data_IF_917682659020
#
_entry.id   IF_917682659020
#
_cell.length_a   1.000
_cell.length_b   1.000
_cell.length_c   1.000
_cell.angle_alpha   90.00
_cell.angle_beta   90.00
_cell.angle_gamma   90.00
#
_symmetry.space_group_name_H-M   'P 1'
#
loop_
_entity.id
_entity.type
_entity.pdbx_description
1 polymer ?
#
# COMPACT_ATOMS: atom_id res chain seq x y z
N UNK A 1 -2.37 6.30 -26.77
CA UNK A 1 -1.84 7.78 -26.66
C UNK A 1 -0.79 7.83 -27.49
N UNK A 2 -0.87 9.41 -28.00
CA UNK A 2 -0.08 9.78 -29.12
C UNK A 2 1.86 10.27 -28.25
N UNK A 3 2.48 9.87 -29.11
CA UNK A 3 3.97 9.83 -28.44
C UNK A 3 4.34 11.33 -27.71
N UNK A 4 3.98 12.43 -28.40
CA UNK A 4 3.96 13.69 -27.81
C UNK A 4 3.40 13.87 -26.59
N UNK A 5 2.23 12.94 -26.14
CA UNK A 5 1.08 13.30 -25.17
C UNK A 5 1.79 12.25 -24.00
N UNK A 6 2.65 11.15 -24.45
CA UNK A 6 3.55 10.60 -23.52
C UNK A 6 4.67 11.17 -22.71
N UNK A 7 5.43 11.69 -23.77
CA UNK A 7 6.83 12.97 -23.65
C UNK A 7 6.36 13.88 -22.72
N UNK A 8 5.15 14.62 -23.14
CA UNK A 8 4.78 15.49 -22.36
C UNK A 8 4.15 15.33 -20.56
N UNK A 9 3.66 14.12 -20.10
CA UNK A 9 3.53 13.75 -19.26
C UNK A 9 4.43 13.33 -18.75
N UNK A 10 6.01 12.65 -19.04
CA UNK A 10 6.58 12.35 -18.36
C UNK A 10 7.47 13.26 -18.00
N UNK A 11 7.77 14.22 -18.64
CA UNK A 11 8.39 15.52 -18.52
C UNK A 11 7.57 16.90 -17.50
N UNK A 12 6.62 16.46 -17.12
CA UNK A 12 5.33 16.75 -16.28
C UNK A 12 5.19 17.96 -16.82
N UNK A 13 5.41 18.50 -18.12
CA UNK A 13 4.66 19.35 -18.87
C UNK A 13 3.07 19.21 -19.17
N UNK A 14 2.44 20.36 -18.28
CA UNK A 14 0.80 20.27 -18.54
C UNK A 14 0.18 20.26 -17.26
N UNK A 15 -1.59 20.57 -17.36
CA UNK A 15 -2.61 20.02 -16.26
C UNK A 15 -2.28 18.92 -15.82
N UNK A 16 -2.29 18.27 -14.97
CA UNK A 16 -2.45 17.24 -13.86
C UNK A 16 -3.90 16.83 -14.60
N UNK A 17 -3.48 15.67 -15.39
CA UNK A 17 -4.33 15.05 -15.61
C UNK A 17 -5.09 13.64 -14.73
N UNK A 18 -5.79 13.69 -13.97
CA UNK A 18 -6.05 12.31 -13.11
C UNK A 18 -6.49 10.99 -13.87
N UNK A 19 -7.21 11.20 -15.14
CA UNK A 19 -8.11 10.02 -16.06
C UNK A 19 -6.71 9.55 -16.27
N UNK A 20 -5.51 10.00 -16.80
CA UNK A 20 -4.69 9.79 -17.81
C UNK A 20 -3.62 9.22 -17.02
N UNK A 21 -3.19 9.65 -15.16
CA UNK A 21 -2.31 9.14 -14.44
C UNK A 21 -3.08 7.77 -13.92
N UNK A 22 -4.08 7.63 -13.91
CA UNK A 22 -5.01 6.39 -13.55
C UNK A 22 -4.28 5.42 -14.66
N UNK A 23 -4.71 5.47 -16.08
CA UNK A 23 -4.45 4.84 -16.81
C UNK A 23 -3.06 4.43 -17.38
N UNK A 24 -2.33 5.23 -16.76
CA UNK A 24 -0.91 4.94 -17.23
C UNK A 24 -0.55 3.94 -15.54
N UNK A 25 -0.81 4.53 -14.74
CA UNK A 25 -0.49 3.55 -13.38
C UNK A 25 -1.06 2.13 -14.05
N UNK A 26 -2.39 1.89 -14.22
CA UNK A 26 -2.39 0.61 -14.42
C UNK A 26 -1.89 0.04 -15.27
N UNK A 27 -1.60 1.02 -16.82
CA UNK A 27 -0.83 0.24 -17.68
C UNK A 27 0.75 -0.36 -17.18
N UNK A 28 1.43 0.24 -16.23
CA UNK A 28 2.34 0.01 -15.21
C UNK A 28 2.30 -0.97 -14.47
N UNK A 29 0.94 -1.87 -14.73
CA UNK A 29 0.75 -2.37 -13.26
C UNK A 29 1.39 -1.76 -11.85
N UNK A 30 0.86 -0.69 -11.94
CA UNK A 30 0.95 -0.01 -10.23
C UNK A 30 -0.08 0.36 -9.64
N UNK A 31 0.01 0.65 -7.98
CA UNK A 31 -1.28 1.05 -7.61
C UNK A 31 -1.40 2.60 -8.09
N UNK A 32 -2.82 2.74 -8.76
CA UNK A 32 -3.37 3.96 -9.17
C UNK A 32 -3.87 5.04 -8.52
N UNK A 33 -4.12 4.49 -7.52
CA UNK A 33 -4.66 5.25 -6.48
C UNK A 33 -3.16 5.59 -5.20
N UNK A 34 -2.44 4.92 -4.93
CA UNK A 34 -1.38 4.88 -4.45
C UNK A 34 -0.32 6.46 -4.99
N UNK A 35 -0.36 6.02 -6.36
CA UNK A 35 0.44 7.12 -7.35
C UNK A 35 -0.36 8.53 -7.20
N UNK A 36 -1.77 8.81 -6.82
CA UNK A 36 -2.51 9.84 -6.38
C UNK A 36 -1.95 10.35 -5.24
N UNK A 37 -2.51 9.32 -4.43
CA UNK A 37 -1.93 9.46 -2.74
C UNK A 37 -0.81 9.97 -2.07
N UNK A 38 0.13 9.59 -2.64
CA UNK A 38 1.93 9.83 -2.82
C UNK A 38 1.74 11.33 -2.90
N UNK A 39 1.08 12.11 -3.74
CA UNK A 39 1.19 13.53 -3.81
C UNK A 39 0.91 14.25 -2.12
N UNK A 40 -0.38 14.01 -1.79
CA UNK A 40 -0.92 13.92 -0.57
C UNK A 40 -0.02 13.93 0.63
N UNK A 41 0.63 12.46 0.36
CA UNK A 41 1.22 12.00 1.62
C UNK A 41 2.99 12.52 1.61
N UNK A 42 3.24 12.90 0.77
CA UNK A 42 4.43 14.16 -0.03
C UNK A 42 5.54 13.15 0.49
N UNK A 43 5.08 11.82 -0.17
CA UNK A 43 6.21 10.71 -0.44
C UNK A 43 5.98 9.82 -1.65
N UNK A 44 7.04 10.13 -2.74
CA UNK A 44 6.44 9.38 -3.83
C UNK A 44 6.96 7.83 -3.79
N UNK A 45 7.73 7.86 -2.94
CA UNK A 45 8.55 5.94 -2.11
C UNK A 45 7.03 5.42 -1.57
N UNK A 46 6.10 6.37 -1.07
CA UNK A 46 4.91 5.35 -0.65
C UNK A 46 4.08 4.56 -2.02
N UNK A 47 3.96 5.03 -2.98
CA UNK A 47 3.58 5.22 -4.33
C UNK A 47 4.34 3.47 -5.08
N UNK A 48 5.34 3.69 -5.06
CA UNK A 48 6.85 2.56 -4.50
C UNK A 48 6.07 1.23 -4.05
N UNK A 49 6.34 1.66 -2.50
CA UNK A 49 5.87 0.29 -1.59
C UNK A 49 4.17 -0.16 -1.85
N UNK A 50 3.73 0.16 -2.24
CA UNK A 50 1.97 0.55 -2.47
C UNK A 50 1.73 -0.83 -3.86
N UNK A 51 2.93 -0.44 -4.88
CA UNK A 51 2.76 -0.73 -6.35
C UNK A 51 2.88 -2.50 -6.41
N UNK A 52 3.09 -3.57 -5.77
CA UNK A 52 2.58 -4.92 -5.45
C UNK A 52 1.85 -5.37 -4.85
N UNK A 53 1.35 -4.57 -3.49
CA UNK A 53 0.36 -4.89 -2.56
C UNK A 53 -1.46 -4.49 -3.02
N UNK A 54 -0.87 -3.39 -3.69
CA UNK A 54 -2.13 -2.77 -4.16
C UNK A 54 -3.22 -2.19 -3.24
N UNK A 55 -2.07 -1.69 -1.93
CA UNK A 55 -2.82 -1.02 -0.81
C UNK A 55 -3.77 -0.01 -0.62
N UNK A 56 -3.48 0.97 -1.65
CA UNK A 56 -4.95 2.19 -2.03
C UNK A 56 -6.03 1.95 -2.62
N UNK A 57 -5.71 1.02 -3.66
CA UNK A 57 -6.66 0.25 -4.59
C UNK A 57 -7.14 -0.47 -3.67
N UNK A 58 -7.27 -1.13 -2.96
CA UNK A 58 -8.03 -2.36 -1.68
C UNK A 58 -8.43 -1.43 -0.88
N UNK A 59 -8.14 -0.03 -0.54
CA UNK A 59 -8.93 0.60 0.39
C UNK A 59 -9.63 1.42 -0.34
N UNK A 60 -9.49 1.59 -1.55
CA UNK A 60 -10.51 2.45 -2.12
C UNK A 60 -12.08 1.31 -2.63
N UNK A 61 -11.45 0.27 -2.47
CA UNK A 61 -12.60 -0.77 -2.59
C UNK A 61 -13.47 -1.16 -1.75
N UNK A 62 -12.81 -1.12 -0.46
CA UNK A 62 -13.34 -0.75 1.16
C UNK A 62 -14.31 0.20 1.14
N UNK A 63 -13.49 0.79 1.38
CA UNK A 63 -14.50 2.48 0.98
C UNK A 63 -16.34 2.69 0.17
N UNK A 64 -15.82 2.32 -1.17
CA UNK A 64 -16.83 1.85 -1.86
C UNK A 64 -17.96 1.36 -1.43
N UNK A 65 -17.54 0.18 -1.08
CA UNK A 65 -18.32 -0.67 0.04
C UNK A 65 -19.38 0.06 1.04
N UNK A 66 -18.23 0.48 1.89
CA UNK A 66 -19.14 1.89 2.86
C UNK A 66 -20.16 2.28 2.56
N UNK A 67 -19.73 3.66 1.49
CA UNK A 67 -20.07 4.49 0.88
C UNK A 67 -21.59 3.45 0.40
N UNK A 68 -21.67 2.53 -0.07
CA UNK A 68 -23.00 1.32 -0.61
C UNK A 68 -23.65 1.66 0.76
N UNK A 69 -22.93 1.21 1.81
CA UNK A 69 -23.74 0.38 3.35
C UNK A 69 -24.35 1.70 3.67
N UNK A 70 -23.66 2.81 4.01
CA UNK A 70 -23.89 3.90 5.08
C UNK A 70 -24.20 5.23 4.36
N UNK A 71 -24.28 5.21 2.91
CA UNK A 71 -25.18 6.27 2.03
C UNK A 71 -24.87 7.89 2.99
N UNK A 72 -26.35 8.13 3.38
CA UNK A 72 -26.49 9.18 3.43
C UNK A 72 -26.35 9.37 5.26
N UNK A 73 -26.12 8.19 6.07
CA UNK A 73 -25.70 8.28 7.51
C UNK A 73 -24.28 8.69 7.51
N UNK A 74 -23.72 8.78 6.32
CA UNK A 74 -22.14 9.13 6.80
C UNK A 74 -22.21 10.61 7.40
N UNK A 75 -22.79 11.20 6.92
CA UNK A 75 -23.65 12.71 7.28
C UNK A 75 -22.96 12.49 8.83
N UNK A 76 -23.64 11.64 10.13
CA UNK A 76 -23.79 11.59 11.10
C UNK A 76 -22.57 11.15 11.53
N UNK A 77 -21.23 10.90 11.16
CA UNK A 77 -20.57 10.18 12.04
C UNK A 77 -19.03 11.00 12.65
N UNK A 78 -19.22 10.73 13.77
CA UNK A 78 -18.49 11.56 14.91
C UNK A 78 -16.93 11.60 13.99
N UNK A 79 -16.34 12.74 14.16
CA UNK A 79 -14.99 12.88 13.30
C UNK A 79 -13.75 12.07 14.23
N UNK A 80 -13.99 12.48 16.07
CA UNK A 80 -13.26 11.64 16.91
C UNK A 80 -13.06 10.07 16.75
N UNK A 81 -13.87 9.71 17.03
CA UNK A 81 -14.78 8.19 16.45
C UNK A 81 -13.46 7.80 15.05
N UNK A 82 -13.92 8.57 14.16
CA UNK A 82 -13.38 8.45 12.70
C UNK A 82 -12.02 8.36 13.24
N UNK A 83 -11.41 9.27 13.38
CA UNK A 83 -9.90 9.37 13.72
C UNK A 83 -9.00 7.92 14.08
N UNK A 84 -9.94 7.50 15.64
CA UNK A 84 -9.40 6.64 16.09
C UNK A 84 -9.62 5.23 15.57
N UNK A 85 -10.81 5.18 14.95
CA UNK A 85 -11.07 3.83 13.57
C UNK A 85 -10.09 3.90 12.67
N UNK A 86 -9.84 4.95 12.51
CA UNK A 86 -8.40 4.93 11.32
C UNK A 86 -7.01 4.81 11.60
N UNK A 87 -6.94 5.49 12.73
CA UNK A 87 -5.60 4.94 13.32
C UNK A 87 -5.37 3.48 13.87
N UNK A 88 -6.47 3.13 14.79
CA UNK A 88 -6.08 1.53 15.21
C UNK A 88 -6.16 0.42 13.73
N UNK A 89 -6.81 0.99 12.55
CA UNK A 89 -7.04 0.06 11.18
C UNK A 89 -5.26 0.38 10.36
N UNK A 90 -4.70 1.60 10.66
CA UNK A 90 -3.69 1.73 10.51
C UNK A 90 -2.27 1.10 10.99
N UNK A 91 -2.77 1.14 12.60
CA UNK A 91 -1.33 0.30 13.62
C UNK A 91 -1.58 -1.06 13.30
N UNK A 92 -2.66 -1.85 12.86
CA UNK A 92 -2.97 -2.91 12.40
C UNK A 92 -2.04 -3.54 11.21
N UNK A 93 -2.49 -2.75 10.69
CA UNK A 93 -1.70 -2.70 9.30
C UNK A 93 -0.46 -2.32 9.37
N UNK A 94 0.57 -1.96 10.17
CA UNK A 94 1.82 -1.92 10.39
C UNK A 94 2.29 -2.85 10.87
N UNK A 95 1.93 -3.20 12.32
CA UNK A 95 2.22 -4.49 13.11
C UNK A 95 2.37 -5.77 11.67
N UNK A 96 0.98 -5.71 10.97
CA UNK A 96 0.83 -7.23 10.32
C UNK A 96 2.49 -7.15 9.08
N UNK A 97 2.88 -5.88 8.71
CA UNK A 97 3.69 -5.32 7.55
C UNK A 97 5.29 -5.92 8.52
N UNK A 98 5.09 -5.18 9.44
CA UNK A 98 6.65 -5.68 10.39
C UNK A 98 6.48 -7.20 10.85
N UNK A 99 5.89 -7.84 10.92
CA UNK A 99 5.53 -9.04 11.16
C UNK A 99 6.10 -10.25 10.10
N UNK A 100 5.50 -9.56 8.86
CA UNK A 100 5.72 -10.27 7.47
C UNK A 100 7.30 -9.60 7.30
N UNK A 101 8.10 -8.62 7.57
CA UNK A 101 9.21 -8.68 7.46
C UNK A 101 10.22 -9.13 8.09
N UNK A 102 9.95 -9.60 9.53
CA UNK A 102 10.56 -10.41 10.24
C UNK A 102 10.69 -12.07 10.00
N UNK A 103 9.59 -12.19 9.29
CA UNK A 103 9.53 -13.75 8.29
C UNK A 103 10.34 -13.62 7.21
N UNK A 104 10.18 -12.81 6.56
CA UNK A 104 11.33 -12.67 5.37
C UNK A 104 12.86 -12.54 6.15
N UNK A 105 12.83 -11.46 6.89
CA UNK A 105 14.07 -11.51 7.46
C UNK A 105 15.16 -13.38 8.00
N UNK A 106 13.97 -13.60 9.05
CA UNK A 106 14.11 -14.74 9.67
C UNK A 106 14.64 -15.90 8.54
N UNK A 107 13.80 -16.26 6.88
CA UNK A 107 13.91 -17.13 5.85
C UNK A 107 15.44 -16.61 5.45
N UNK A 108 15.54 -15.45 5.07
CA UNK A 108 16.75 -14.69 5.10
C UNK A 108 18.33 -15.51 5.52
N UNK A 109 18.22 -15.10 7.17
CA UNK A 109 19.21 -15.54 7.83
C UNK A 109 19.66 -17.41 7.64
N UNK A 110 17.88 -18.07 7.60
CA UNK A 110 18.56 -19.53 7.29
C UNK A 110 18.99 -20.06 6.39
N UNK A 111 18.61 -19.46 5.18
CA UNK A 111 19.19 -19.40 3.90
C UNK A 111 20.37 -19.44 3.81
N UNK A 112 20.77 -18.17 4.48
CA UNK A 112 22.54 -17.43 4.13
C UNK A 112 23.13 -18.26 5.65
N UNK A 113 22.46 -18.92 6.33
CA UNK A 113 23.28 -19.71 7.54
C UNK A 113 22.41 -21.06 7.99
N UNK A 114 22.36 -21.86 7.08
CA UNK A 114 21.57 -23.40 7.10
C UNK A 114 21.53 -24.05 8.54
N UNK A 115 22.67 -23.74 9.45
CA UNK A 115 23.06 -24.25 10.98
C UNK A 115 22.41 -23.76 11.97
N UNK A 116 21.60 -22.40 11.54
CA UNK A 116 21.61 -21.86 12.91
C UNK A 116 19.44 -22.16 13.61
N UNK A 117 19.02 -23.35 12.65
CA UNK A 117 17.91 -24.05 13.57
C UNK A 117 18.50 -25.49 13.73
N UNK A 118 19.63 -25.48 14.31
CA UNK A 118 20.67 -26.76 14.70
C UNK A 118 20.06 -26.96 16.12
N UNK A 119 18.89 -26.87 16.44
CA UNK A 119 18.27 -27.21 17.81
C UNK A 119 19.64 -28.44 18.83
N UNK A 120 20.57 -27.95 19.61
CA UNK A 120 21.09 -28.68 19.99
C UNK A 120 20.38 -30.11 20.55
N UNK A 121 20.92 -31.65 19.90
CA UNK A 121 20.61 -33.10 19.86
C UNK A 121 21.02 -32.82 21.50
N UNK A 122 19.68 -33.24 21.93
CA UNK A 122 20.07 -33.62 23.47
C UNK A 122 20.80 -34.66 23.50
N UNK A 123 22.16 -34.47 24.29
CA UNK A 123 22.92 -35.83 24.98
C UNK A 123 22.37 -36.64 25.57
N UNK A 124 22.31 -37.79 24.61
CA UNK A 124 21.54 -38.99 25.64
C UNK A 124 22.62 -39.28 26.12
N UNK A 125 22.71 -39.65 27.49
CA UNK A 125 22.94 -40.44 28.61
C UNK A 125 22.59 -41.93 28.83
#
# INVERSE_FOLDING_TARGET
>A
MSIRAYENFENGKGRLNVERLLRVATLLDADPYATLTALDVGSPEFAQRCANNKLMSILMLALRDFDRKAQDAIVGLDPLFLMKAFSAFFDQLAEHAAEQQEVIARWQRLRDNPDEDGGGEPEAD
#
